data_IF_525472763790
#
_entry.id   IF_525472763790
#
_cell.length_a   1.000
_cell.length_b   1.000
_cell.length_c   1.000
_cell.angle_alpha   90.00
_cell.angle_beta   90.00
_cell.angle_gamma   90.00
#
_symmetry.space_group_name_H-M   'P 1'
#
loop_
_entity.id
_entity.type
_entity.pdbx_description
1 polymer ?
#
# COMPACT_ATOMS: atom_id res chain seq x y z
N UNK A 1 36.11 47.55 51.22
CA UNK A 1 35.95 46.05 50.38
C UNK A 1 34.36 45.85 49.29
N UNK A 2 34.35 46.07 48.14
CA UNK A 2 33.83 46.70 47.17
C UNK A 2 32.54 46.38 46.86
N UNK A 3 32.20 47.46 47.11
CA UNK A 3 30.70 47.86 46.23
C UNK A 3 30.32 47.33 44.78
N UNK A 4 31.74 47.91 44.11
CA UNK A 4 31.52 47.74 42.76
C UNK A 4 31.93 46.75 41.99
N UNK A 5 32.17 45.66 42.92
CA UNK A 5 32.04 44.06 42.22
C UNK A 5 31.17 43.68 42.61
N UNK A 6 30.54 43.66 43.47
CA UNK A 6 29.09 43.55 43.32
C UNK A 6 27.87 43.82 42.20
N UNK A 7 28.41 45.33 42.16
CA UNK A 7 27.30 45.65 41.09
C UNK A 7 27.69 45.27 39.72
N UNK A 8 28.96 45.05 39.81
CA UNK A 8 29.73 44.45 38.19
C UNK A 8 29.02 42.91 38.12
N UNK A 9 28.85 42.18 39.19
CA UNK A 9 28.42 40.69 39.35
C UNK A 9 26.73 40.77 39.01
N UNK A 10 26.11 41.79 39.65
CA UNK A 10 24.47 41.72 38.98
C UNK A 10 24.05 42.42 38.25
N UNK A 11 25.17 42.84 37.44
CA UNK A 11 24.79 43.41 35.91
C UNK A 11 25.03 42.10 34.97
N UNK A 12 25.98 41.37 35.16
CA UNK A 12 26.35 40.65 34.40
C UNK A 12 25.13 39.46 34.32
N UNK A 13 24.39 39.17 35.67
CA UNK A 13 23.68 38.26 35.44
C UNK A 13 22.45 38.71 35.41
N UNK A 14 22.22 40.00 35.23
CA UNK A 14 21.35 40.50 34.51
C UNK A 14 21.55 39.95 32.69
N UNK A 15 22.54 40.90 32.42
CA UNK A 15 22.31 40.61 31.14
C UNK A 15 22.67 39.20 30.28
N UNK A 16 23.25 37.98 31.23
CA UNK A 16 22.91 36.78 31.63
C UNK A 16 21.79 36.06 30.72
N UNK A 17 20.92 37.01 31.99
CA UNK A 17 19.17 36.10 32.13
C UNK A 17 18.41 37.35 30.89
N UNK A 18 19.06 37.94 30.44
CA UNK A 18 18.43 38.41 29.02
C UNK A 18 18.70 37.90 27.52
N UNK A 19 19.72 38.02 27.93
CA UNK A 19 20.29 36.66 26.67
C UNK A 19 19.49 35.78 26.61
N UNK A 20 19.85 34.78 27.65
CA UNK A 20 19.01 33.55 27.77
C UNK A 20 17.15 33.38 27.38
N UNK A 21 16.64 34.26 27.84
CA UNK A 21 15.31 34.58 27.72
C UNK A 21 14.82 35.10 26.17
N UNK A 22 16.02 35.60 25.41
CA UNK A 22 16.21 36.21 23.98
C UNK A 22 15.95 34.86 23.40
N UNK A 23 17.10 33.94 23.72
CA UNK A 23 17.60 32.53 23.34
C UNK A 23 16.33 31.42 23.40
N UNK A 24 15.24 31.39 24.00
CA UNK A 24 14.53 30.42 24.78
C UNK A 24 13.13 31.10 23.84
N UNK A 25 13.09 32.24 23.37
CA UNK A 25 11.85 33.23 23.08
C UNK A 25 12.60 33.10 21.46
N UNK A 26 13.57 33.02 20.82
CA UNK A 26 14.01 32.53 19.52
C UNK A 26 13.68 31.39 19.43
N UNK A 27 14.23 30.67 19.86
CA UNK A 27 14.19 28.82 19.59
C UNK A 27 12.70 28.62 19.50
N UNK A 28 12.15 28.92 20.68
CA UNK A 28 10.55 28.50 20.73
C UNK A 28 9.92 28.77 18.97
N UNK A 29 10.20 30.44 19.25
CA UNK A 29 9.27 31.03 17.60
C UNK A 29 10.03 30.11 16.31
N UNK A 30 11.73 29.57 16.74
CA UNK A 30 11.96 28.89 15.44
C UNK A 30 11.36 27.25 15.38
N UNK A 31 10.78 27.10 17.09
CA UNK A 31 10.63 25.83 16.79
C UNK A 31 8.88 25.52 16.07
N UNK A 32 8.13 26.72 16.99
CA UNK A 32 6.80 26.83 16.45
C UNK A 32 7.06 26.93 14.21
N UNK A 33 7.63 27.62 14.19
CA UNK A 33 7.55 28.78 12.83
C UNK A 33 8.09 26.68 12.13
N UNK A 34 8.60 26.36 12.30
CA UNK A 34 9.47 24.84 11.69
C UNK A 34 8.59 24.11 11.74
N UNK A 35 7.90 23.46 12.62
CA UNK A 35 7.27 22.19 13.01
C UNK A 35 5.61 22.38 13.06
N UNK A 36 5.07 23.65 13.30
CA UNK A 36 3.64 23.96 13.28
C UNK A 36 3.13 24.46 12.81
N UNK A 37 3.91 25.74 12.39
CA UNK A 37 3.47 26.76 11.16
C UNK A 37 3.47 26.56 9.75
N UNK A 38 4.79 25.82 9.22
CA UNK A 38 5.51 25.54 7.86
C UNK A 38 4.60 24.01 7.92
N UNK A 39 3.93 23.73 6.34
CA UNK A 39 3.98 22.77 5.71
C UNK A 39 5.31 21.35 5.55
N UNK A 40 4.89 20.36 5.90
CA UNK A 40 6.19 19.20 5.78
C UNK A 40 6.27 19.93 3.89
N UNK A 41 7.26 19.48 3.55
CA UNK A 41 7.75 19.54 2.58
C UNK A 41 7.86 18.11 2.17
N UNK A 42 7.31 17.68 0.82
CA UNK A 42 7.07 16.21 -0.30
C UNK A 42 8.43 16.06 -0.56
N UNK A 43 9.56 16.82 -0.97
CA UNK A 43 11.01 16.50 -0.82
C UNK A 43 10.97 15.91 -2.63
N UNK A 44 11.75 15.78 -2.97
CA UNK A 44 12.00 15.13 -4.51
C UNK A 44 12.68 14.13 -4.83
N UNK A 45 12.68 13.36 -5.71
CA UNK A 45 13.34 11.83 -5.94
C UNK A 45 12.80 10.96 -5.45
N UNK A 46 12.99 9.27 -5.66
CA UNK A 46 12.72 7.94 -5.24
C UNK A 46 12.05 8.09 -3.80
N UNK A 47 11.11 7.59 -3.79
CA UNK A 47 10.77 7.39 -2.79
C UNK A 47 10.13 6.06 -2.35
N UNK A 48 9.95 5.36 -1.49
CA UNK A 48 9.96 4.10 -0.79
C UNK A 48 11.00 2.99 -1.20
N UNK A 49 10.49 1.75 -1.37
CA UNK A 49 11.99 0.78 -1.39
C UNK A 49 12.31 0.59 -2.24
N UNK A 50 13.63 0.08 -2.66
CA UNK A 50 14.36 -0.01 -3.80
C UNK A 50 13.73 -1.21 -4.20
N UNK A 51 13.63 -1.10 -5.97
CA UNK A 51 13.37 -2.66 -6.51
C UNK A 51 14.26 -3.09 -7.50
N UNK A 52 15.10 -4.29 -7.45
CA UNK A 52 16.01 -4.65 -8.07
C UNK A 52 15.61 -4.66 -9.81
N UNK A 53 16.45 -5.15 -10.97
CA UNK A 53 16.02 -4.68 -12.39
C UNK A 53 16.05 -6.15 -12.43
N UNK A 54 16.79 -6.74 -12.13
CA UNK A 54 16.86 -8.21 -12.29
C UNK A 54 15.54 -9.09 -12.18
N UNK A 55 14.51 -8.86 -11.90
CA UNK A 55 13.31 -9.14 -11.90
C UNK A 55 13.11 -9.42 -13.53
N UNK A 56 13.04 -7.78 -14.40
CA UNK A 56 12.58 -7.45 -15.60
C UNK A 56 13.35 -7.71 -16.74
N UNK A 57 14.47 -8.14 -16.47
CA UNK A 57 15.33 -8.34 -17.85
C UNK A 57 14.70 -9.45 -18.25
N UNK A 58 13.45 -10.45 -18.18
CA UNK A 58 12.95 -11.25 -18.95
C UNK A 58 11.82 -11.11 -18.82
N UNK A 59 10.61 -11.43 -19.71
CA UNK A 59 9.16 -11.54 -20.21
C UNK A 59 8.70 -12.47 -19.21
N UNK A 60 8.05 -11.66 -18.16
CA UNK A 60 7.02 -13.46 -17.16
C UNK A 60 6.19 -14.39 -18.11
N UNK A 61 5.71 -13.85 -19.01
CA UNK A 61 4.71 -14.61 -19.96
C UNK A 61 4.04 -14.15 -20.88
N UNK A 62 4.28 -15.08 -22.31
CA UNK A 62 3.40 -14.55 -23.17
C UNK A 62 2.16 -14.40 -23.38
N UNK A 63 1.31 -14.81 -21.94
CA UNK A 63 -0.06 -14.97 -22.25
C UNK A 63 -0.83 -13.67 -22.14
N UNK A 64 -1.93 -13.55 -22.52
CA UNK A 64 -3.12 -12.38 -22.35
C UNK A 64 -2.94 -12.30 -20.54
N UNK A 65 -2.81 -11.03 -20.28
CA UNK A 65 -2.93 -11.05 -18.79
C UNK A 65 -3.40 -9.48 -18.92
N UNK A 66 -4.41 -9.37 -17.80
CA UNK A 66 -5.47 -7.69 -17.45
C UNK A 66 -4.66 -7.80 -16.21
N UNK A 67 -4.58 -6.26 -15.67
CA UNK A 67 -4.74 -5.76 -14.56
C UNK A 67 -5.63 -5.07 -14.54
N UNK A 68 -6.08 -5.32 -13.42
CA UNK A 68 -7.59 -4.86 -12.98
C UNK A 68 -7.43 -3.77 -11.42
N UNK A 69 -7.64 -2.74 -11.31
CA UNK A 69 -7.70 -1.83 -10.18
C UNK A 69 -9.15 -1.94 -9.68
N UNK A 70 -9.50 -2.65 -8.11
CA UNK A 70 -10.34 -2.25 -7.13
C UNK A 70 -10.42 -1.54 -6.33
N UNK A 71 -11.44 -0.82 -5.72
CA UNK A 71 -10.68 -0.05 -4.38
C UNK A 71 -11.27 1.17 -4.28
N UNK A 72 -10.90 2.15 -3.28
CA UNK A 72 -11.22 4.04 -3.52
C UNK A 72 -9.85 4.64 -4.29
N UNK A 73 -10.25 5.67 -3.49
CA UNK A 73 -9.17 7.23 -4.37
C UNK A 73 -7.39 6.64 -4.31
N UNK A 74 -7.19 5.78 -3.81
CA UNK A 74 -5.76 5.56 -3.26
C UNK A 74 -5.59 4.80 -4.60
N UNK A 75 -6.35 4.02 -5.18
CA UNK A 75 -5.87 2.57 -6.35
C UNK A 75 -6.53 4.21 -7.75
N UNK A 76 -7.52 4.55 -7.53
CA UNK A 76 -8.00 5.84 -8.38
C UNK A 76 -7.27 7.15 -8.84
N UNK A 77 -6.03 7.06 -7.87
CA UNK A 77 -4.95 7.88 -7.79
C UNK A 77 -5.14 9.69 -7.87
N UNK A 78 -6.06 9.80 -6.55
CA UNK A 78 -6.98 10.79 -6.65
C UNK A 78 -5.44 11.75 -6.07
N UNK A 79 -5.57 12.76 -6.51
CA UNK A 79 -5.00 14.23 -6.11
C UNK A 79 -3.27 13.62 -6.96
N UNK A 80 -2.95 12.84 -7.32
CA UNK A 80 -2.27 12.15 -8.28
C UNK A 80 -2.16 13.54 -9.88
N UNK A 81 -0.91 13.86 -10.27
CA UNK A 81 -1.02 14.04 -12.08
C UNK A 81 -0.84 13.19 -12.57
N UNK A 82 -1.67 13.44 -13.70
CA UNK A 82 -2.06 12.52 -14.78
C UNK A 82 -0.59 11.06 -15.17
N UNK A 83 -1.19 9.83 -15.26
CA UNK A 83 -0.14 8.98 -14.91
C UNK A 83 0.66 8.89 -13.87
N UNK A 84 0.87 9.43 -12.52
CA UNK A 84 1.48 9.24 -11.66
C UNK A 84 0.46 8.78 -10.26
N UNK A 85 -0.86 8.20 -10.38
CA UNK A 85 -1.00 7.28 -9.82
C UNK A 85 -0.57 6.02 -9.66
N UNK A 86 -0.45 5.06 -8.60
CA UNK A 86 -0.05 3.87 -8.75
C UNK A 86 -0.05 2.53 -9.50
N UNK A 87 -1.89 3.03 -9.73
CA UNK A 87 -1.86 1.92 -10.40
C UNK A 87 -1.44 1.89 -12.37
N UNK A 88 -1.35 3.32 -12.71
CA UNK A 88 -0.23 3.60 -13.99
C UNK A 88 0.55 3.43 -13.99
N UNK A 89 1.29 3.64 -12.71
CA UNK A 89 3.17 3.23 -12.42
C UNK A 89 2.98 2.00 -12.49
N UNK A 90 2.28 1.16 -12.14
CA UNK A 90 2.48 -0.48 -11.82
C UNK A 90 2.31 -1.17 -13.55
N UNK A 91 1.36 0.01 -14.46
CA UNK A 91 1.43 -0.52 -15.57
C UNK A 91 3.08 -0.47 -16.52
N UNK A 92 2.96 0.96 -16.63
CA UNK A 92 4.35 1.63 -17.02
C UNK A 92 4.78 2.76 -16.57
N UNK A 93 6.21 2.70 -16.23
CA UNK A 93 6.97 3.50 -15.47
C UNK A 93 6.91 5.20 -15.67
N UNK A 94 6.89 5.75 -15.50
CA UNK A 94 7.28 7.85 -16.02
C UNK A 94 8.60 7.79 -15.89
N UNK A 95 9.10 7.63 -17.42
CA UNK A 95 10.61 7.60 -16.92
C UNK A 95 11.26 9.15 -16.44
N UNK A 96 10.85 10.32 -17.03
CA UNK A 96 11.09 11.27 -16.59
C UNK A 96 11.10 11.66 -15.20
N UNK A 97 10.11 10.93 -14.30
CA UNK A 97 9.70 11.67 -12.96
C UNK A 97 9.92 10.46 -12.18
N UNK A 98 10.38 9.17 -12.47
CA UNK A 98 11.22 7.80 -11.55
C UNK A 98 12.04 7.75 -12.59
N UNK A 99 13.21 8.04 -12.66
CA UNK A 99 14.20 7.75 -13.86
C UNK A 99 14.86 6.22 -13.21
N UNK A 100 14.79 5.98 -11.37
CA UNK A 100 15.61 4.63 -10.96
C UNK A 100 14.64 3.49 -11.02
N UNK A 101 13.19 3.71 -11.84
CA UNK A 101 12.12 2.63 -12.07
C UNK A 101 12.22 2.60 -13.49
N UNK A 102 13.20 3.37 -14.33
CA UNK A 102 13.01 3.06 -15.93
C UNK A 102 12.77 1.34 -16.42
N UNK A 103 12.01 0.40 -17.10
CA UNK A 103 12.05 -1.04 -17.42
C UNK A 103 11.65 -1.29 -16.14
N UNK A 104 11.01 -1.02 -15.23
CA UNK A 104 10.65 -1.40 -14.06
C UNK A 104 9.24 -1.53 -13.48
N UNK A 105 8.32 -1.91 -14.72
CA UNK A 105 7.04 -1.97 -14.63
C UNK A 105 6.66 -3.34 -15.26
N UNK A 106 5.29 -3.50 -15.59
CA UNK A 106 4.33 -4.62 -15.68
C UNK A 106 4.50 -4.98 -17.21
N UNK A 107 4.38 -3.67 -18.11
CA UNK A 107 4.59 -3.85 -19.78
C UNK A 107 6.00 -4.64 -19.94
N UNK A 108 6.81 -4.16 -19.44
CA UNK A 108 8.52 -4.62 -19.89
C UNK A 108 8.25 -6.33 -19.41
N UNK A 109 7.54 -6.41 -18.86
CA UNK A 109 7.68 -7.88 -18.88
C UNK A 109 6.43 -9.03 -19.27
N UNK A 110 5.31 -8.05 -19.41
CA UNK A 110 4.03 -8.53 -19.90
C UNK A 110 3.94 -7.89 -21.09
N UNK A 111 4.42 -8.38 -21.98
CA UNK A 111 3.83 -7.91 -23.40
C UNK A 111 2.41 -7.99 -24.30
N UNK A 112 1.61 -8.39 -23.86
CA UNK A 112 0.08 -8.78 -23.95
C UNK A 112 -0.84 -8.46 -22.33
N UNK A 113 -0.19 -7.67 -21.98
CA UNK A 113 -0.78 -6.93 -20.45
C UNK A 113 -2.22 -5.54 -21.29
N UNK A 114 -3.11 -5.85 -20.76
CA UNK A 114 -4.23 -4.51 -20.78
C UNK A 114 -4.46 -4.75 -19.28
N UNK A 115 -5.01 -3.14 -19.04
CA UNK A 115 -5.69 -2.87 -17.75
C UNK A 115 -6.90 -1.88 -17.87
N UNK A 116 -7.51 -2.24 -16.55
CA UNK A 116 -8.83 -1.46 -16.16
C UNK A 116 -8.71 -1.02 -14.70
N UNK A 117 -9.24 0.11 -14.78
CA UNK A 117 -9.21 0.64 -12.80
C UNK A 117 -10.68 0.85 -12.75
N UNK A 118 -11.64 -0.24 -11.83
CA UNK A 118 -12.95 0.16 -11.78
C UNK A 118 -12.57 0.58 -10.09
N UNK A 119 -12.31 1.25 -9.81
CA UNK A 119 -11.63 2.13 -8.43
C UNK A 119 -12.45 3.05 -8.43
N UNK A 120 -12.69 4.10 -7.32
CA UNK A 120 -14.16 5.24 -7.18
C UNK A 120 -13.56 5.62 -6.24
N UNK A 121 -13.30 7.37 -6.01
CA UNK A 121 -13.32 8.04 -4.98
C UNK A 121 -14.45 7.95 -4.06
N UNK A 122 -14.18 7.81 -2.92
CA UNK A 122 -14.50 7.62 -1.66
C UNK A 122 -15.54 6.74 -1.24
N UNK A 123 -15.06 5.90 -1.49
CA UNK A 123 -15.82 4.49 -1.79
C UNK A 123 -15.25 3.44 -0.44
N UNK A 124 -16.64 2.84 -0.01
CA UNK A 124 -16.42 2.02 1.45
C UNK A 124 -16.28 0.35 1.15
N UNK A 125 -15.74 -0.61 1.93
CA UNK A 125 -16.21 -1.75 1.00
C UNK A 125 -17.20 -2.05 0.66
N UNK A 126 -18.44 -1.52 1.33
CA UNK A 126 -19.88 -2.09 0.86
C UNK A 126 -20.03 -1.80 -0.38
N UNK A 127 -19.26 -0.80 -1.16
CA UNK A 127 -20.05 -0.42 -2.34
C UNK A 127 -18.63 -0.90 -3.35
N UNK A 128 -17.38 -1.13 -3.01
CA UNK A 128 -16.91 -2.34 -3.92
C UNK A 128 -17.44 -3.49 -4.22
N UNK A 129 -18.20 -4.03 -3.25
CA UNK A 129 -19.13 -5.38 -3.34
C UNK A 129 -20.27 -4.88 -4.08
N UNK A 130 -20.39 -3.67 -3.84
CA UNK A 130 -22.33 -3.69 -4.51
C UNK A 130 -21.84 -3.05 -5.69
N UNK A 131 -21.28 -2.28 -6.05
CA UNK A 131 -20.93 -0.88 -7.48
C UNK A 131 -19.25 -1.63 -8.09
N UNK A 132 -18.97 -2.15 -7.81
CA UNK A 132 -17.67 -2.14 -8.47
C UNK A 132 -17.47 -3.53 -9.07
N UNK A 133 -17.53 -4.75 -8.08
CA UNK A 133 -17.52 -5.95 -9.25
C UNK A 133 -18.53 -6.21 -9.59
N UNK A 134 -20.09 -5.88 -9.82
CA UNK A 134 -21.04 -5.99 -11.03
C UNK A 134 -20.45 -5.32 -12.35
N UNK A 135 -19.67 -4.46 -12.28
CA UNK A 135 -18.99 -3.83 -12.88
C UNK A 135 -17.87 -4.75 -14.45
N UNK A 136 -17.30 -5.92 -14.00
CA UNK A 136 -16.17 -6.42 -14.07
C UNK A 136 -16.92 -7.59 -14.54
N UNK A 137 -16.84 -7.52 -15.81
CA UNK A 137 -17.01 -8.90 -16.88
C UNK A 137 -16.28 -10.08 -16.60
N UNK A 138 -17.01 -11.54 -16.89
CA UNK A 138 -16.16 -12.76 -16.35
C UNK A 138 -15.10 -12.77 -17.73
N UNK A 139 -13.80 -13.15 -17.76
CA UNK A 139 -12.81 -13.23 -18.45
C UNK A 139 -12.83 -14.31 -19.46
N UNK A 140 -12.35 -14.97 -20.02
CA UNK A 140 -12.19 -15.98 -21.22
C UNK A 140 -11.13 -16.78 -20.22
N UNK A 141 -10.75 -17.83 -20.40
CA UNK A 141 -9.88 -19.19 -19.42
C UNK A 141 -8.85 -18.92 -20.26
N UNK A 142 -8.32 -18.33 -21.52
CA UNK A 142 -6.76 -18.11 -21.66
C UNK A 142 -6.26 -16.64 -21.30
N UNK A 143 -7.44 -15.57 -20.68
CA UNK A 143 -6.59 -14.64 -20.10
C UNK A 143 -6.43 -14.97 -18.15
N UNK A 144 -5.15 -13.98 -17.80
CA UNK A 144 -5.21 -14.28 -16.51
C UNK A 144 -5.08 -12.98 -16.13
N UNK A 145 -5.18 -13.06 -14.46
CA UNK A 145 -5.86 -11.86 -13.95
C UNK A 145 -4.80 -11.79 -12.99
N UNK A 146 -4.45 -10.39 -12.92
CA UNK A 146 -3.78 -9.79 -11.91
C UNK A 146 -4.65 -8.87 -11.19
N UNK A 147 -4.82 -8.72 -9.91
CA UNK A 147 -5.56 -7.59 -9.38
C UNK A 147 -5.31 -6.94 -8.08
N UNK A 148 -5.05 -5.66 -8.06
CA UNK A 148 -4.55 -5.03 -7.41
C UNK A 148 -5.68 -4.13 -6.39
N UNK A 149 -6.06 -4.17 -5.08
CA UNK A 149 -6.89 -3.58 -4.30
C UNK A 149 -6.48 -2.63 -3.36
N UNK A 150 -7.35 -1.50 -3.00
CA UNK A 150 -6.94 -1.44 -2.10
C UNK A 150 -8.56 -0.65 -1.41
N UNK A 151 -8.57 -1.28 0.27
CA UNK A 151 -10.26 -1.32 0.71
C UNK A 151 -9.84 -1.45 2.16
N UNK A 152 -10.63 -0.46 2.87
CA UNK A 152 -11.28 -0.28 4.04
C UNK A 152 -10.51 0.77 4.71
N UNK A 153 -9.82 1.67 4.08
CA UNK A 153 -9.06 2.61 4.25
C UNK A 153 -10.81 3.99 4.93
N UNK A 154 -11.16 4.21 3.71
CA UNK A 154 -12.47 4.97 4.29
C UNK A 154 -13.76 4.18 4.67
N UNK A 155 -13.57 2.92 5.25
CA UNK A 155 -14.39 2.19 6.70
C UNK A 155 -14.22 2.67 7.69
N UNK A 156 -12.72 3.30 7.97
CA UNK A 156 -12.18 3.87 9.23
C UNK A 156 -12.33 5.47 9.28
N UNK A 157 -12.26 6.14 8.12
CA UNK A 157 -12.10 7.70 8.66
C UNK A 157 -13.08 8.20 7.42
N UNK A 158 -14.14 7.38 7.04
CA UNK A 158 -15.11 8.81 6.14
C UNK A 158 -16.06 9.39 7.56
N UNK A 159 -16.26 10.40 6.94
CA UNK A 159 -16.82 11.86 8.23
C UNK A 159 -15.98 12.12 8.39
N UNK A 160 -14.55 11.35 9.08
CA UNK A 160 -13.95 12.21 10.41
C UNK A 160 -14.79 12.90 11.51
N UNK A 161 -15.59 12.34 11.74
CA UNK A 161 -16.11 12.35 13.26
C UNK A 161 -16.77 13.45 13.33
N UNK A 162 -17.72 13.69 11.99
CA UNK A 162 -18.40 14.97 11.76
C UNK A 162 -19.62 14.31 12.31
N UNK A 163 -19.67 13.07 11.63
CA UNK A 163 -21.33 12.24 12.25
C UNK A 163 -20.77 11.27 13.20
N UNK A 164 -22.27 10.80 13.95
CA UNK A 164 -21.70 9.49 14.89
C UNK A 164 -21.20 8.47 14.07
N UNK A 165 -19.96 8.09 14.69
CA UNK A 165 -19.80 6.64 14.32
C UNK A 165 -20.58 5.77 13.99
N UNK A 166 -20.34 4.92 12.45
CA UNK A 166 -21.14 3.28 12.34
C UNK A 166 -19.98 2.60 11.46
N UNK A 167 -20.65 1.39 10.97
CA UNK A 167 -19.64 0.37 10.37
C UNK A 167 -20.13 1.12 8.96
N UNK A 168 -18.54 1.10 8.48
CA UNK A 168 -18.32 1.72 6.85
C UNK A 168 -18.08 3.61 7.42
N UNK A 169 -17.82 3.80 8.66
CA UNK A 169 -17.71 5.15 8.97
C UNK A 169 -17.05 5.31 10.69
N UNK A 170 -16.04 4.51 10.95
CA UNK A 170 -15.50 4.36 12.37
C UNK A 170 -15.16 5.18 13.01
N UNK A 171 -14.66 6.73 12.01
CA UNK A 171 -13.88 7.84 12.90
C UNK A 171 -14.49 8.06 14.59
N UNK A 172 -13.96 8.13 15.43
CA UNK A 172 -14.46 8.22 16.65
C UNK A 172 -15.22 7.13 17.47
N UNK A 173 -15.30 5.73 16.95
CA UNK A 173 -15.48 4.64 17.56
C UNK A 173 -14.61 4.32 18.80
N UNK A 174 -15.72 3.65 19.77
CA UNK A 174 -14.74 2.78 20.95
C UNK A 174 -14.16 1.43 20.53
N UNK A 175 -13.18 1.19 20.73
CA UNK A 175 -12.18 -0.52 20.46
C UNK A 175 -13.40 -1.50 20.62
N UNK A 176 -14.72 -1.64 21.08
CA UNK A 176 -15.24 -2.52 21.22
C UNK A 176 -15.71 -2.53 19.72
N UNK A 177 -16.41 -1.16 19.90
CA UNK A 177 -17.13 -1.54 18.24
C UNK A 177 -16.79 -1.54 17.01
N UNK A 178 -15.47 -1.36 17.18
CA UNK A 178 -14.23 -1.08 16.35
C UNK A 178 -13.81 -2.74 16.07
N UNK A 179 -14.06 -3.88 16.71
CA UNK A 179 -13.80 -5.22 17.01
C UNK A 179 -14.99 -5.53 15.97
N UNK A 180 -16.01 -5.46 16.35
CA UNK A 180 -17.57 -5.61 15.50
C UNK A 180 -17.42 -5.07 14.11
N UNK A 181 -17.36 -4.15 13.46
CA UNK A 181 -17.29 -3.28 12.04
C UNK A 181 -15.88 -3.78 11.53
N UNK A 182 -14.96 -3.84 12.17
CA UNK A 182 -13.51 -4.19 11.38
C UNK A 182 -14.07 -5.88 10.90
N UNK A 183 -14.82 -6.75 11.57
CA UNK A 183 -15.02 -7.86 11.27
C UNK A 183 -16.17 -8.06 10.12
N UNK A 184 -16.66 -6.84 10.10
CA UNK A 184 -18.04 -6.86 8.94
C UNK A 184 -17.53 -5.92 7.89
N UNK A 185 -16.40 -5.52 7.43
CA UNK A 185 -15.53 -5.01 6.98
C UNK A 185 -14.41 -6.13 6.34
N UNK A 186 -14.04 -7.06 7.05
CA UNK A 186 -13.25 -8.57 6.63
C UNK A 186 -14.03 -9.08 5.75
N UNK A 187 -15.45 -9.44 6.64
CA UNK A 187 -16.72 -10.56 5.67
C UNK A 187 -16.90 -9.53 4.22
N UNK A 188 -17.06 -8.37 3.96
CA UNK A 188 -17.07 -7.84 3.18
C UNK A 188 -16.12 -7.58 1.96
N UNK A 189 -14.60 -7.54 2.25
CA UNK A 189 -13.51 -8.01 1.47
C UNK A 189 -13.46 -9.33 0.83
N UNK A 190 -13.86 -10.03 2.38
CA UNK A 190 -14.07 -11.60 1.52
C UNK A 190 -14.61 -12.23 0.74
N UNK A 191 -15.93 -11.36 0.24
CA UNK A 191 -17.46 -11.62 -0.63
C UNK A 191 -16.45 -10.84 -1.86
N UNK A 192 -15.67 -10.00 -1.59
CA UNK A 192 -15.45 -9.31 -2.74
C UNK A 192 -14.08 -10.08 -3.44
N UNK A 193 -13.45 -10.86 -2.90
CA UNK A 193 -12.19 -11.89 -3.32
C UNK A 193 -12.59 -12.97 -3.99
N UNK A 194 -13.72 -12.76 -3.31
CA UNK A 194 -14.96 -14.59 -4.16
C UNK A 194 -15.12 -14.29 -5.02
N UNK A 195 -15.68 -13.28 -5.50
CA UNK A 195 -16.35 -12.56 -6.40
C UNK A 195 -15.36 -12.69 -7.56
N UNK A 196 -14.35 -12.06 -7.36
CA UNK A 196 -13.28 -11.55 -7.90
C UNK A 196 -12.53 -12.81 -9.14
N UNK A 197 -12.30 -13.37 -8.19
CA UNK A 197 -12.10 -14.93 -8.14
C UNK A 197 -12.71 -15.53 -9.31
N UNK A 198 -14.45 -15.92 -8.88
CA UNK A 198 -15.12 -15.82 -10.45
C UNK A 198 -15.36 -15.59 -11.65
N UNK A 199 -14.39 -14.40 -11.48
CA UNK A 199 -14.09 -13.46 -12.91
C UNK A 199 -13.04 -14.24 -13.83
N UNK A 200 -12.33 -14.57 -13.46
CA UNK A 200 -10.97 -15.39 -13.67
C UNK A 200 -10.73 -16.97 -13.75
N UNK A 201 -12.04 -17.96 -14.99
CA UNK A 201 -11.18 -19.05 -14.61
C UNK A 201 -10.42 -19.65 -15.24
N UNK A 202 -9.63 -18.54 -16.09
CA UNK A 202 -7.95 -18.95 -16.31
C UNK A 202 -7.49 -18.81 -14.90
N UNK A 203 -7.34 -18.37 -13.95
CA UNK A 203 -6.89 -18.24 -12.90
C UNK A 203 -6.56 -16.44 -12.74
N UNK A 204 -6.02 -15.83 -11.25
CA UNK A 204 -5.42 -14.75 -10.93
C UNK A 204 -4.94 -15.03 -9.33
N UNK A 205 -4.10 -13.82 -9.66
CA UNK A 205 -3.19 -13.43 -8.76
C UNK A 205 -4.06 -11.99 -7.36
N UNK A 206 -4.06 -11.80 -6.71
CA UNK A 206 -4.50 -10.75 -6.06
C UNK A 206 -3.53 -10.36 -4.99
N UNK A 207 -3.46 -8.79 -5.03
CA UNK A 207 -2.64 -8.21 -4.23
C UNK A 207 -3.37 -7.11 -3.93
N UNK A 208 -3.71 -7.54 -1.95
CA UNK A 208 -4.76 -6.64 -1.24
C UNK A 208 -3.56 -5.70 -0.27
N UNK A 209 -3.79 -4.37 -0.15
CA UNK A 209 -2.83 -3.64 0.53
C UNK A 209 -3.14 -3.14 1.76
N UNK A 210 -2.87 -3.41 3.06
CA UNK A 210 -2.81 -2.72 4.24
C UNK A 210 -3.27 -1.40 4.19
N UNK A 211 -3.48 -0.62 5.49
CA UNK A 211 -3.45 0.66 5.24
C UNK A 211 -2.39 1.44 5.88
N UNK A 212 -2.11 2.05 5.63
CA UNK A 212 -1.32 3.18 6.29
C UNK A 212 -1.86 4.13 7.56
N UNK A 213 -0.73 4.81 8.34
CA UNK A 213 -1.42 5.30 9.37
C UNK A 213 -0.33 7.07 9.01
N UNK A 214 -1.14 8.28 8.90
CA UNK A 214 -0.65 9.56 8.67
C UNK A 214 -0.02 9.97 9.91
N UNK A 215 -0.50 9.54 11.22
CA UNK A 215 0.10 10.13 12.20
C UNK A 215 1.27 9.27 12.56
N UNK A 216 1.45 8.57 11.38
CA UNK A 216 3.00 7.95 12.17
C UNK A 216 3.21 7.14 13.25
N UNK A 217 2.28 6.53 13.70
CA UNK A 217 2.06 5.70 14.52
C UNK A 217 1.43 6.67 16.01
N UNK A 218 1.64 7.93 16.73
CA UNK A 218 1.61 8.67 17.43
C UNK A 218 0.34 8.50 17.99
N UNK A 219 -0.82 8.50 16.85
CA UNK A 219 -2.47 8.38 17.13
C UNK A 219 -2.85 9.67 17.59
N UNK A 220 -2.73 10.78 17.09
CA UNK A 220 -3.05 12.24 17.29
C UNK A 220 -3.42 12.85 16.30
N UNK A 221 -4.36 12.47 15.61
CA UNK A 221 -4.88 13.47 14.41
C UNK A 221 -5.34 14.68 14.75
N UNK A 222 -5.33 14.95 16.09
CA UNK A 222 -5.66 16.24 16.35
C UNK A 222 -4.78 17.36 15.94
N UNK A 223 -3.74 17.04 15.77
CA UNK A 223 -2.33 17.96 15.36
C UNK A 223 -2.41 18.36 13.65
N UNK A 224 -3.42 17.22 13.24
CA UNK A 224 -3.76 17.47 11.56
C UNK A 224 -4.91 18.34 11.47
N UNK A 225 -5.55 19.13 12.46
CA UNK A 225 -6.89 19.73 12.75
C UNK A 225 -8.01 18.60 12.65
N UNK A 226 -7.66 17.78 12.84
CA UNK A 226 -8.79 16.63 13.18
C UNK A 226 -9.46 16.20 14.39
N UNK A 227 -11.07 15.73 14.80
CA UNK A 227 -11.28 15.59 15.69
C UNK A 227 -10.04 14.36 16.60
N UNK A 228 -10.15 14.53 18.51
CA UNK A 228 -8.88 12.92 18.16
C UNK A 228 -10.03 11.77 18.05
N UNK A 229 -9.44 11.22 18.44
CA UNK A 229 -10.31 9.29 18.24
C UNK A 229 -9.01 8.55 19.23
N UNK A 230 -9.48 8.63 20.41
CA UNK A 230 -8.05 7.67 21.18
C UNK A 230 -8.28 6.35 21.44
N UNK A 231 -8.92 5.68 20.32
CA UNK A 231 -8.99 4.16 19.69
C UNK A 231 -8.91 4.17 18.43
N UNK A 232 -8.13 5.04 17.54
CA UNK A 232 -8.16 5.18 16.60
C UNK A 232 -6.72 4.37 15.92
N UNK A 233 -5.43 4.39 16.18
CA UNK A 233 -4.59 3.48 16.39
C UNK A 233 -4.93 1.96 16.41
N UNK A 234 -5.40 1.51 17.21
CA UNK A 234 -6.41 0.25 18.26
C UNK A 234 -6.91 -0.55 16.73
N UNK A 235 -7.68 0.51 16.31
CA UNK A 235 -8.83 -0.27 15.49
C UNK A 235 -8.00 -0.29 13.87
N UNK A 236 -7.43 0.79 13.82
CA UNK A 236 -6.46 0.33 12.49
C UNK A 236 -5.80 -0.19 12.48
N UNK A 237 -5.36 -1.13 14.03
CA UNK A 237 -3.98 -1.84 14.22
C UNK A 237 -5.14 -3.08 13.46
N UNK A 238 -6.23 -3.44 14.28
CA UNK A 238 -7.35 -4.42 13.93
C UNK A 238 -7.72 -4.68 13.09
N UNK A 239 -8.17 -3.35 12.12
CA UNK A 239 -8.23 -3.49 10.74
C UNK A 239 -7.43 -4.13 9.88
N UNK A 240 -6.08 -3.88 10.02
CA UNK A 240 -4.49 -4.56 9.45
C UNK A 240 -4.41 -5.86 9.85
N UNK A 241 -4.67 -5.88 11.12
CA UNK A 241 -4.91 -7.74 11.35
C UNK A 241 -6.20 -8.11 10.42
N UNK A 242 -6.89 -7.83 9.97
CA UNK A 242 -8.26 -8.69 9.68
C UNK A 242 -8.23 -8.68 7.78
N UNK A 243 -7.08 -7.67 7.42
CA UNK A 243 -6.48 -7.69 6.02
C UNK A 243 -5.54 -9.05 6.11
N UNK A 244 -4.80 -9.01 6.98
CA UNK A 244 -3.25 -9.92 6.54
C UNK A 244 -4.21 -11.45 7.19
N UNK A 245 -5.00 -11.79 7.96
CA UNK A 245 -5.89 -13.05 8.37
C UNK A 245 -6.19 -13.58 6.89
N UNK A 246 -7.52 -12.68 6.00
CA UNK A 246 -8.11 -12.88 4.90
C UNK A 246 -7.12 -13.37 3.74
N UNK A 247 -5.49 -12.75 3.69
CA UNK A 247 -5.01 -12.95 3.09
C UNK A 247 -4.02 -14.33 3.07
N UNK A 248 -3.94 -14.73 4.03
CA UNK A 248 -3.91 -16.03 4.20
C UNK A 248 -4.76 -17.31 4.72
N UNK A 249 -5.81 -16.51 4.17
CA UNK A 249 -7.21 -17.89 3.78
C UNK A 249 -6.94 -18.67 2.70
N UNK A 250 -6.16 -17.74 1.41
CA UNK A 250 -6.25 -17.82 0.28
C UNK A 250 -4.88 -18.33 -0.03
N UNK A 251 -4.47 -18.89 -1.14
CA UNK A 251 -3.28 -19.30 -2.04
C UNK A 251 -2.65 -18.16 -2.57
N UNK A 252 -4.20 -17.50 -2.81
CA UNK A 252 -3.43 -16.47 -4.44
C UNK A 252 -4.06 -15.15 -4.28
N UNK A 253 -4.16 -15.05 -2.82
CA UNK A 253 -4.33 -13.40 -1.78
C UNK A 253 -3.07 -13.19 -1.40
N UNK A 254 -2.56 -12.23 -1.69
CA UNK A 254 -0.75 -11.87 -1.05
C UNK A 254 -0.62 -10.34 -0.84
N UNK A 255 -1.01 -10.23 1.00
CA UNK A 255 -0.75 -9.12 1.22
C UNK A 255 0.38 -8.29 0.72
N UNK A 256 0.10 -7.34 0.71
CA UNK A 256 1.21 -5.88 0.29
C UNK A 256 0.95 -4.72 1.39
N UNK A 257 2.29 -4.53 2.47
CA UNK A 257 2.09 -3.90 3.47
C UNK A 257 2.85 -2.41 2.94
N UNK A 258 1.92 -1.63 2.57
CA UNK A 258 1.83 -0.38 2.79
C UNK A 258 2.06 0.44 3.59
N UNK A 259 1.74 0.09 4.83
CA UNK A 259 1.74 0.72 6.03
C UNK A 259 3.07 1.00 7.05
N UNK A 260 3.80 0.22 6.69
CA UNK A 260 5.21 0.32 7.16
C UNK A 260 6.03 0.83 6.42
N UNK A 261 6.30 0.80 5.05
CA UNK A 261 6.81 2.22 4.55
C UNK A 261 6.36 3.42 4.77
N UNK A 262 4.74 3.86 4.89
CA UNK A 262 4.51 4.99 5.10
C UNK A 262 4.42 5.77 6.59
N UNK A 263 5.53 4.66 7.49
CA UNK A 263 5.75 5.73 8.62
C UNK A 263 6.45 6.01 8.83
N UNK A 264 6.84 7.05 9.22
CA UNK A 264 7.56 8.74 9.59
C UNK A 264 7.62 9.40 7.81
N UNK A 265 6.47 9.39 7.16
CA UNK A 265 5.85 10.38 6.24
C UNK A 265 5.01 11.25 6.49
N UNK A 266 4.50 10.66 7.73
CA UNK A 266 3.39 11.38 7.58
C UNK A 266 2.99 12.92 8.74
N UNK A 267 2.40 13.02 9.00
CA UNK A 267 2.58 15.05 9.98
C UNK A 267 3.74 14.79 10.94
N UNK A 268 4.42 13.63 11.32
CA UNK A 268 5.60 13.89 12.41
C UNK A 268 6.92 13.24 11.25
N UNK A 269 6.65 13.46 9.56
CA UNK A 269 7.93 13.22 8.93
C UNK A 269 9.05 13.84 9.41
N UNK A 270 8.57 15.50 10.08
CA UNK A 270 10.20 16.23 10.74
C UNK A 270 11.07 15.80 11.78
N UNK A 271 9.86 15.26 13.00
CA UNK A 271 10.08 14.90 14.60
C UNK A 271 11.51 14.22 14.40
N UNK A 272 12.32 14.44 14.36
CA UNK A 272 13.78 13.45 14.65
C UNK A 272 13.64 12.86 16.24
N UNK A 273 12.44 13.21 16.97
CA UNK A 273 12.22 12.87 18.06
C UNK A 273 11.43 11.46 17.99
N UNK A 274 10.81 11.70 17.01
CA UNK A 274 9.92 10.34 16.47
C UNK A 274 9.86 9.06 16.93
N UNK A 275 9.59 7.89 17.02
CA UNK A 275 9.99 6.51 16.77
C UNK A 275 10.33 6.29 15.25
N UNK A 276 9.68 7.03 14.82
CA UNK A 276 9.27 6.44 12.96
C UNK A 276 10.26 7.45 12.15
N UNK A 277 11.10 8.22 12.92
CA UNK A 277 11.76 9.43 12.03
C UNK A 277 12.55 9.07 10.99
N UNK A 278 12.51 8.87 9.50
CA UNK A 278 12.99 8.71 8.75
C UNK A 278 14.51 9.61 8.29
N UNK A 279 15.73 9.80 8.85
CA UNK A 279 16.64 10.05 9.02
C UNK A 279 16.99 11.05 7.21
N UNK A 280 16.92 10.19 6.26
CA UNK A 280 17.39 10.06 4.90
C UNK A 280 15.79 10.69 3.77
N UNK A 281 15.12 10.41 4.25
CA UNK A 281 14.02 11.07 3.83
C UNK A 281 12.60 11.36 4.87
N UNK A 282 13.26 12.42 5.33
CA UNK A 282 12.05 13.28 6.58
C UNK A 282 11.02 13.88 5.69
N UNK A 283 10.69 13.37 4.80
CA UNK A 283 9.77 14.22 3.67
C UNK A 283 7.92 13.72 3.35
N UNK A 284 7.04 14.36 3.49
CA UNK A 284 5.80 14.31 3.69
C UNK A 284 5.33 13.11 2.63
N UNK A 285 4.39 12.30 2.63
CA UNK A 285 4.20 11.44 1.27
C UNK A 285 2.34 11.64 1.25
N UNK A 286 1.74 12.24 1.61
CA UNK A 286 0.60 12.24 1.28
C UNK A 286 0.24 13.60 0.60
N UNK A 287 -1.21 13.67 0.15
CA UNK A 287 -1.73 15.10 -0.35
C UNK A 287 -2.90 15.69 0.57
N UNK A 288 -2.66 16.93 0.63
CA UNK A 288 -3.23 18.10 0.94
C UNK A 288 -4.36 17.68 2.29
N UNK A 289 -5.20 17.03 2.21
CA UNK A 289 -6.78 15.85 2.79
C UNK A 289 -5.76 14.87 3.78
N UNK A 290 -4.75 14.51 3.95
CA UNK A 290 -4.30 13.73 4.30
C UNK A 290 -4.44 12.23 4.84
N UNK A 291 -5.42 11.78 3.72
CA UNK A 291 -5.47 10.47 3.57
C UNK A 291 -5.07 10.17 2.36
N UNK A 292 -5.03 10.89 0.96
CA UNK A 292 -4.67 10.56 -0.46
C UNK A 292 -3.09 10.80 -0.01
N UNK A 293 -1.88 9.35 -1.34
CA UNK A 293 -1.23 9.81 -1.40
C UNK A 293 -0.37 10.99 -2.44
N UNK A 294 0.63 11.71 -1.70
CA UNK A 294 1.10 12.63 -3.03
C UNK A 294 2.02 11.90 -3.96
N UNK A 295 2.05 12.20 -5.32
CA UNK A 295 3.09 11.40 -6.16
C UNK A 295 3.98 10.86 -6.39
N UNK A 296 5.17 10.98 -4.61
CA UNK A 296 6.16 10.40 -4.53
C UNK A 296 5.66 9.28 -3.27
N UNK A 297 4.43 9.70 -2.48
CA UNK A 297 3.98 8.11 -1.87
C UNK A 297 2.71 7.20 -2.86
N UNK A 298 2.47 7.62 -4.08
CA UNK A 298 2.34 6.88 -5.15
C UNK A 298 3.37 5.73 -5.57
N UNK A 299 4.39 6.66 -5.49
CA UNK A 299 5.82 5.84 -6.19
C UNK A 299 6.04 4.96 -5.17
N UNK A 300 6.25 5.05 -4.04
CA UNK A 300 6.24 4.09 -2.68
C UNK A 300 5.23 3.30 -2.74
N UNK A 301 3.83 3.69 -2.69
CA UNK A 301 3.23 2.40 -2.94
C UNK A 301 3.23 1.33 -4.27
N UNK A 302 4.01 1.98 -5.51
CA UNK A 302 4.00 1.22 -6.55
C UNK A 302 5.10 -0.25 -6.35
N UNK A 303 6.50 1.22 -5.61
CA UNK A 303 7.19 -0.32 -5.41
C UNK A 303 6.77 -1.55 -4.54
N UNK A 304 6.03 -1.14 -3.36
CA UNK A 304 6.08 -1.59 -2.77
C UNK A 304 4.25 -2.92 -3.22
N UNK A 305 3.71 -3.14 -4.11
CA UNK A 305 3.04 -3.54 -5.21
C UNK A 305 3.85 -4.32 -6.11
N UNK A 306 4.94 -3.99 -6.65
CA UNK A 306 5.80 -4.44 -7.35
C UNK A 306 6.85 -5.56 -6.85
N UNK A 307 7.19 -5.35 -5.78
CA UNK A 307 8.18 -6.06 -4.37
C UNK A 307 7.39 -7.67 -4.33
N UNK A 308 5.88 -7.45 -4.16
CA UNK A 308 5.22 -8.75 -3.90
C UNK A 308 4.75 -9.44 -4.94
N UNK A 309 4.41 -8.62 -6.01
CA UNK A 309 4.34 -9.29 -7.54
C UNK A 309 5.57 -10.23 -7.96
N UNK A 310 6.19 -9.20 -8.14
CA UNK A 310 8.64 -9.85 -8.28
C UNK A 310 7.92 -11.24 -7.62
N UNK A 311 7.66 -11.39 -6.44
CA UNK A 311 8.03 -12.72 -5.68
C UNK A 311 7.12 -14.17 -5.90
N UNK A 312 6.00 -13.74 -6.79
CA UNK A 312 4.68 -14.56 -6.94
C UNK A 312 4.59 -14.80 -8.38
N UNK A 313 4.80 -13.71 -9.23
CA UNK A 313 4.01 -13.85 -10.39
C UNK A 313 5.08 -14.36 -11.79
N UNK A 314 6.36 -14.08 -11.70
CA UNK A 314 7.32 -15.11 -12.39
C UNK A 314 7.00 -16.79 -12.26
N UNK A 315 7.20 -17.20 -11.35
CA UNK A 315 6.49 -18.36 -11.06
C UNK A 315 5.13 -19.23 -11.34
N UNK A 316 4.08 -18.03 -11.15
CA UNK A 316 3.00 -18.76 -11.38
C UNK A 316 2.65 -18.45 -12.97
N UNK A 317 3.05 -17.46 -13.41
CA UNK A 317 3.03 -17.41 -14.69
C UNK A 317 3.81 -17.97 -16.21
N UNK A 318 5.10 -18.80 -15.61
CA UNK A 318 5.90 -19.82 -16.71
C UNK A 318 4.78 -20.87 -16.75
N UNK A 319 5.12 -21.16 -18.28
CA UNK A 319 4.45 -21.81 -19.20
C UNK A 319 4.70 -23.33 -17.91
N UNK A 320 3.22 -24.02 -17.21
CA UNK A 320 4.36 -25.68 -16.49
C UNK A 320 4.31 -26.54 -17.85
N UNK A 321 5.56 -26.64 -18.35
CA UNK A 321 5.78 -27.77 -18.95
C UNK A 321 5.01 -29.09 -18.70
N UNK A 322 4.16 -29.72 -18.66
CA UNK A 322 3.44 -30.82 -18.82
C UNK A 322 4.55 -31.63 -19.17
N UNK A 323 5.42 -32.20 -18.42
CA UNK A 323 5.61 -33.95 -18.94
C UNK A 323 4.55 -34.79 -18.91
N UNK A 324 4.76 -34.36 -20.19
CA UNK A 324 3.81 -35.73 -20.57
C UNK A 324 4.56 -37.15 -20.47
N UNK A 325 4.40 -37.98 -19.42
CA UNK A 325 4.78 -39.02 -18.68
C UNK A 325 4.49 -39.88 -20.12
N UNK A 326 5.37 -39.95 -21.70
CA UNK A 326 5.40 -41.12 -22.21
C UNK A 326 4.96 -42.55 -21.70
N UNK A 327 4.03 -43.14 -21.80
CA UNK A 327 3.40 -44.33 -21.24
C UNK A 327 4.35 -45.04 -21.85
N UNK A 328 5.10 -45.98 -21.09
CA UNK A 328 5.65 -47.13 -21.30
C UNK A 328 5.09 -47.46 -22.71
N UNK A 329 5.88 -47.53 -23.50
CA UNK A 329 5.64 -48.27 -24.85
C UNK A 329 5.61 -49.74 -24.53
N UNK A 330 4.23 -50.84 -24.70
CA UNK A 330 4.07 -52.16 -24.12
C UNK A 330 5.17 -52.72 -25.60
N UNK A 331 6.04 -53.75 -24.96
CA UNK A 331 7.00 -54.35 -25.80
C UNK A 331 5.66 -55.89 -26.80
N UNK A 332 5.47 -56.17 -27.87
CA UNK A 332 4.43 -57.16 -27.68
C UNK A 332 5.81 -58.86 -27.19
N UNK A 333 5.29 -59.37 -26.91
CA UNK A 333 5.71 -60.57 -26.28
C UNK A 333 5.69 -61.41 -27.23
N UNK A 334 6.77 -61.38 -27.94
CA UNK A 334 7.06 -62.76 -28.88
C UNK A 334 6.88 -63.98 -28.33
N UNK A 335 6.20 -64.64 -28.56
CA UNK A 335 6.13 -66.04 -27.93
C UNK A 335 5.18 -66.92 -29.81
N UNK A 336 6.32 -67.51 -30.70
CA UNK A 336 5.55 -68.51 -31.42
C UNK A 336 6.44 -69.71 -30.72
N UNK A 337 5.18 -70.47 -30.41
CA UNK A 337 5.67 -72.03 -30.21
C UNK A 337 5.43 -72.74 -31.53
N UNK A 338 6.33 -73.11 -32.37
CA UNK A 338 6.43 -74.22 -33.32
C UNK A 338 5.08 -75.35 -32.88
N UNK A 339 4.44 -75.62 -33.90
CA UNK A 339 3.91 -76.94 -33.49
C UNK A 339 4.80 -78.58 -34.00
N UNK A 340 4.97 -79.49 -32.87
CA UNK A 340 5.39 -80.48 -33.73
C UNK A 340 4.57 -81.76 -34.33
N UNK A 341 4.89 -82.09 -35.38
CA UNK A 341 4.39 -82.98 -35.99
C UNK A 341 4.82 -84.41 -35.32
N UNK A 342 4.23 -85.66 -35.01
CA UNK A 342 4.76 -86.32 -34.57
C UNK A 342 3.61 -87.83 -35.44
N UNK A 343 4.50 -88.71 -36.25
CA UNK A 343 4.05 -89.70 -36.77
C UNK A 343 3.83 -90.95 -35.86
#
# INVERSE_FOLDING_TARGET
>A
MNKNLEWYSIRWQTISLVILSLLIVVGYGFCRLRFVLMPPSMGSGPAGPTVSSGPFEKIWTQRKVVLIGVGDSITNGFGAPEGLGYFELLQSNHDDVCRDMQHKDLKTVLPNLTAYNYSQDYTVTQEHLDKQLPRLKTFAEDIFGIIVITSGGNDLIHDYGRTPPRDGAMYGCTYQQGVVWTENAKQRIKRLLDGLMQKFPGGCEIFLANIYDPTDGVSDPQNAGLPAWPDGSRVLSLMNQKIAELCREYENVHLVDIHSPFLGHGIHCRDFWSKHYQKDDPHYWYYTNLEDPNPRGYDAIRRTFLLEMIKVLPDVLEPKVRTLKMGRTIQPACGAEKPRIVN
#
